data_IF_187557123203
#
_entry.id   IF_187557123203
#
_cell.length_a   1.000
_cell.length_b   1.000
_cell.length_c   1.000
_cell.angle_alpha   90.00
_cell.angle_beta   90.00
_cell.angle_gamma   90.00
#
_symmetry.space_group_name_H-M   'P 1'
#
loop_
_entity.id
_entity.type
_entity.pdbx_description
1 polymer ?
#
# COMPACT_ATOMS: atom_id res chain seq x y z
N UNK A 1 13.60 -12.35 2.97
CA UNK A 1 12.55 -11.32 2.48
C UNK A 1 12.47 -10.83 1.43
N UNK A 2 11.51 -10.79 1.07
CA UNK A 2 10.88 -11.23 -0.16
C UNK A 2 9.80 -9.53 -0.19
N UNK A 3 9.49 -8.15 -0.97
CA UNK A 3 8.68 -7.61 -1.44
C UNK A 3 7.31 -7.75 -1.22
N UNK A 4 6.53 -7.43 -0.44
CA UNK A 4 4.82 -8.10 -0.69
C UNK A 4 4.35 -7.16 -1.43
N UNK A 5 3.80 -5.62 -0.30
CA UNK A 5 3.23 -4.94 -2.21
C UNK A 5 3.99 -3.14 -1.02
N UNK A 6 3.74 -2.14 -2.05
CA UNK A 6 3.90 -0.94 -1.80
C UNK A 6 1.94 -0.04 -1.76
N UNK A 7 2.16 0.39 -0.46
CA UNK A 7 0.96 1.30 -0.63
C UNK A 7 0.86 2.63 -0.58
N UNK A 8 0.28 2.69 -1.85
CA UNK A 8 0.26 4.05 -2.54
C UNK A 8 -0.62 4.91 -2.06
N UNK A 9 -1.13 5.89 -1.31
CA UNK A 9 -2.11 7.06 -1.00
C UNK A 9 -2.91 7.27 -2.05
N UNK A 10 -3.42 7.91 -2.22
CA UNK A 10 -4.38 8.51 -3.27
C UNK A 10 -6.01 8.81 -2.73
N UNK A 11 -6.17 9.89 -3.49
CA UNK A 11 -7.38 10.93 -3.62
C UNK A 11 -8.21 10.15 -4.34
N UNK A 12 -8.09 9.41 -5.39
CA UNK A 12 -8.93 7.69 -6.03
C UNK A 12 -8.43 6.98 -6.60
N UNK A 13 -8.49 6.16 -6.10
CA UNK A 13 -7.98 4.77 -6.45
C UNK A 13 -8.75 3.85 -7.40
N UNK A 14 -9.52 4.30 -8.26
CA UNK A 14 -10.48 3.95 -9.15
C UNK A 14 -9.67 4.36 -10.65
N UNK A 15 -9.43 5.56 -10.44
CA UNK A 15 -8.86 6.28 -11.33
C UNK A 15 -7.24 5.89 -11.58
N UNK A 16 -6.41 5.80 -10.92
CA UNK A 16 -5.23 5.81 -10.58
C UNK A 16 -4.84 3.91 -11.02
N UNK A 17 -6.07 3.01 -10.31
CA UNK A 17 -5.42 1.59 -10.63
C UNK A 17 -6.04 1.52 -12.16
N UNK A 18 -7.24 2.49 -13.03
CA UNK A 18 -6.83 2.50 -14.21
C UNK A 18 -5.75 2.52 -15.02
N UNK A 19 -5.62 3.82 -14.35
CA UNK A 19 -3.54 4.45 -15.20
C UNK A 19 -2.85 3.43 -15.21
N UNK A 20 -2.57 2.93 -13.94
CA UNK A 20 -1.81 2.15 -13.74
C UNK A 20 -1.93 0.80 -14.40
N UNK A 21 -3.36 0.08 -14.70
CA UNK A 21 -3.60 -1.04 -15.34
C UNK A 21 -2.94 -0.86 -16.70
N UNK A 22 -3.23 0.63 -17.20
CA UNK A 22 -3.36 1.16 -18.70
C UNK A 22 -1.79 0.71 -18.74
N UNK A 23 -0.30 1.78 -17.94
CA UNK A 23 0.56 1.80 -17.98
C UNK A 23 1.69 0.84 -17.91
N UNK A 24 0.80 -0.08 -17.22
CA UNK A 24 2.08 -1.38 -16.38
C UNK A 24 1.11 -2.97 -17.09
N UNK A 25 0.29 -2.59 -17.26
CA UNK A 25 -0.55 -3.92 -17.76
C UNK A 25 -0.47 -4.39 -16.42
N UNK A 26 -0.79 -4.09 -15.28
CA UNK A 26 -0.96 -4.85 -13.91
C UNK A 26 -2.70 -4.91 -13.45
N UNK A 27 -3.20 -6.03 -13.73
CA UNK A 27 -4.79 -6.13 -13.60
C UNK A 27 -5.20 -5.98 -12.18
N UNK A 28 -6.12 -5.49 -11.51
CA UNK A 28 -6.93 -5.44 -10.53
C UNK A 28 -7.07 -6.62 -10.09
N UNK A 29 -6.19 -7.20 -8.69
CA UNK A 29 -6.31 -8.60 -8.68
C UNK A 29 -7.38 -8.80 -7.60
N UNK A 30 -7.17 -7.51 -6.57
CA UNK A 30 -8.19 -7.27 -5.39
C UNK A 30 -9.28 -5.79 -4.80
N UNK A 31 -10.33 -5.80 -4.46
CA UNK A 31 -10.62 -4.46 -4.12
C UNK A 31 -11.49 -4.86 -3.15
N UNK A 32 -11.53 -4.11 -1.87
CA UNK A 32 -12.14 -3.79 -0.74
C UNK A 32 -12.43 -2.72 -0.63
N UNK A 33 -13.28 -2.95 0.82
CA UNK A 33 -13.83 -1.58 1.17
C UNK A 33 -13.42 -1.76 3.47
N UNK A 34 -12.20 -1.42 3.50
CA UNK A 34 -11.84 -1.93 4.65
C UNK A 34 -11.63 -0.70 5.76
N UNK A 35 -11.73 -0.13 7.03
CA UNK A 35 -11.48 0.52 8.16
C UNK A 35 -11.84 1.59 7.22
N UNK A 36 -12.88 2.30 6.66
CA UNK A 36 -13.01 3.58 5.75
C UNK A 36 -12.10 3.79 4.94
N UNK A 37 -11.12 2.97 4.33
CA UNK A 37 -10.64 2.65 2.93
C UNK A 37 -11.43 2.32 2.27
N UNK A 38 -11.37 2.76 0.93
CA UNK A 38 -11.07 1.85 -0.39
C UNK A 38 -9.84 1.45 -1.12
N UNK A 39 -9.98 0.29 -1.12
CA UNK A 39 -8.70 -0.32 -1.41
C UNK A 39 -8.62 -0.74 -2.58
N UNK A 40 -7.45 -0.97 -3.55
CA UNK A 40 -7.40 -1.76 -4.71
C UNK A 40 -5.63 -2.33 -4.57
N UNK A 41 -6.01 -3.59 -5.44
CA UNK A 41 -4.58 -4.59 -5.22
C UNK A 41 -4.40 -4.49 -6.58
N UNK A 42 -3.08 -4.26 -7.11
CA UNK A 42 -2.82 -4.12 -8.68
C UNK A 42 -1.80 -5.71 -8.92
N UNK A 43 -1.81 -6.63 -9.24
CA UNK A 43 -0.89 -7.10 -9.36
C UNK A 43 0.14 -7.28 -10.43
N UNK A 44 1.35 -7.42 -9.91
CA UNK A 44 2.71 -6.65 -10.37
C UNK A 44 3.42 -7.85 -10.70
N UNK A 45 2.90 -9.30 -10.86
CA UNK A 45 3.32 -10.94 -11.09
C UNK A 45 4.64 -11.25 -9.08
N UNK A 46 4.80 -10.15 -8.87
CA UNK A 46 6.21 -10.20 -8.14
C UNK A 46 5.77 -9.58 -6.58
N UNK A 47 4.56 -8.81 -6.60
CA UNK A 47 3.90 -8.48 -5.41
C UNK A 47 2.99 -7.32 -6.08
N UNK A 48 2.57 -6.59 -4.86
CA UNK A 48 1.09 -5.64 -5.52
C UNK A 48 1.62 -4.23 -5.21
N UNK A 49 0.75 -3.39 -6.04
CA UNK A 49 0.28 -1.89 -5.90
C UNK A 49 -1.10 -1.89 -4.79
N UNK A 50 -0.86 -1.71 -3.52
CA UNK A 50 -1.99 -1.41 -3.36
C UNK A 50 -2.33 0.06 -2.84
N UNK A 51 -3.62 0.08 -3.32
CA UNK A 51 -3.94 1.24 -3.66
C UNK A 51 -5.13 2.05 -2.63
N UNK A 52 -4.67 3.23 -1.92
CA UNK A 52 -5.16 3.14 -0.59
C UNK A 52 -5.65 4.83 -0.66
N UNK A 53 -7.34 4.67 -1.17
CA UNK A 53 -8.43 6.29 -0.84
C UNK A 53 -9.20 6.23 0.52
N UNK A 54 -8.97 7.57 1.28
CA UNK A 54 -9.64 7.22 2.33
C UNK A 54 -10.74 7.90 2.02
N UNK A 55 -11.70 7.26 2.84
CA UNK A 55 -13.58 7.47 2.65
C UNK A 55 -13.93 8.31 3.83
N UNK A 56 -13.00 8.64 4.76
CA UNK A 56 -13.24 9.12 6.35
C UNK A 56 -11.87 9.68 6.94
N UNK A 57 -12.12 10.48 7.50
CA UNK A 57 -10.18 11.26 8.55
C UNK A 57 -9.83 10.02 9.12
N UNK A 58 -8.68 10.37 8.73
CA UNK A 58 -7.10 9.07 9.87
C UNK A 58 -6.15 9.58 8.32
N UNK A 59 -5.24 8.50 9.25
CA UNK A 59 -3.94 8.57 8.92
C UNK A 59 -3.23 8.35 7.38
N UNK A 60 -4.04 8.01 6.72
CA UNK A 60 -4.22 8.08 4.79
C UNK A 60 -4.24 9.60 4.52
N UNK A 61 -5.69 9.89 5.35
CA UNK A 61 -6.38 11.20 4.77
C UNK A 61 -5.20 12.31 5.76
N UNK A 62 -4.37 12.21 6.51
CA UNK A 62 -3.54 13.48 6.92
C UNK A 62 -2.09 13.19 6.20
N UNK A 63 -2.08 11.91 5.61
CA UNK A 63 -0.58 11.64 5.10
C UNK A 63 -1.00 12.66 4.02
N UNK A 64 -1.89 12.56 2.69
CA UNK A 64 -2.69 13.06 1.55
C UNK A 64 -2.11 14.36 1.88
N UNK A 65 -3.04 15.21 3.01
CA UNK A 65 -3.02 16.28 3.46
C UNK A 65 -1.27 17.22 3.28
N UNK A 66 -0.80 16.22 3.99
CA UNK A 66 0.64 16.71 4.69
C UNK A 66 1.61 16.27 3.14
N UNK A 67 1.18 15.52 2.38
CA UNK A 67 2.72 15.03 1.65
C UNK A 67 1.89 15.00 0.00
N UNK A 68 0.59 14.90 -0.43
CA UNK A 68 0.00 14.35 -1.63
C UNK A 68 0.02 13.37 -1.69
N UNK A 69 -0.58 12.45 -2.81
CA UNK A 69 -0.77 11.41 -3.38
C UNK A 69 0.99 10.68 -3.90
N UNK A 70 0.82 9.27 -3.31
CA UNK A 70 2.64 8.67 -3.60
C UNK A 70 2.72 7.47 -2.20
N UNK A 71 3.73 7.26 -2.52
CA UNK A 71 3.94 5.49 -1.89
C UNK A 71 4.26 6.51 -0.24
N UNK A 72 3.10 5.31 0.47
CA UNK A 72 2.89 5.98 2.23
C UNK A 72 3.77 4.38 2.34
N UNK A 73 3.93 3.54 2.11
CA UNK A 73 4.92 2.21 2.90
C UNK A 73 5.10 1.46 1.91
N UNK A 74 6.25 0.27 2.42
CA UNK A 74 6.53 -0.73 1.97
C UNK A 74 6.26 -1.92 2.94
N UNK A 75 5.93 -3.10 2.27
CA UNK A 75 5.46 -4.13 3.38
C UNK A 75 6.70 -5.18 2.34
N UNK A 76 7.16 -6.27 3.38
CA UNK A 76 8.40 -6.56 2.91
C UNK A 76 7.47 -8.20 3.94
N UNK A 77 7.59 -9.42 3.51
CA UNK A 77 7.61 -10.60 4.01
C UNK A 77 8.12 -11.34 4.72
N UNK A 78 7.71 -11.83 5.91
CA UNK A 78 8.83 -12.95 6.70
C UNK A 78 7.45 -13.70 7.04
N UNK A 79 8.16 -14.85 7.17
CA UNK A 79 7.69 -16.21 7.51
C UNK A 79 7.51 -15.89 9.10
N UNK A 80 8.06 -15.35 10.14
CA UNK A 80 8.14 -15.24 11.56
C UNK A 80 8.15 -14.01 12.05
N UNK A 81 6.61 -13.52 11.57
CA UNK A 81 6.65 -11.94 12.47
C UNK A 81 7.17 -11.54 13.81
N UNK A 82 7.12 -12.34 14.57
CA UNK A 82 7.61 -12.43 16.16
C UNK A 82 9.14 -12.85 15.85
N UNK A 83 9.86 -13.25 15.30
CA UNK A 83 11.42 -13.54 15.17
C UNK A 83 11.58 -11.81 14.08
N UNK A 84 11.09 -11.62 13.44
CA UNK A 84 11.25 -10.72 12.73
C UNK A 84 11.97 -9.28 13.56
N UNK A 85 10.69 -8.87 14.78
CA UNK A 85 10.05 -7.78 15.67
C UNK A 85 10.96 -7.92 16.80
N UNK A 86 11.25 -9.12 17.03
CA UNK A 86 12.44 -9.36 18.30
C UNK A 86 14.24 -8.69 17.83
N UNK A 87 14.26 -9.04 16.50
CA UNK A 87 15.90 -8.78 16.02
C UNK A 87 15.97 -7.26 16.60
N UNK A 88 16.68 -6.80 17.61
CA UNK A 88 16.45 -5.87 17.98
C UNK A 88 17.30 -4.75 16.67
N UNK A 89 16.44 -3.57 16.70
CA UNK A 89 16.85 -2.49 15.85
C UNK A 89 18.15 -2.00 15.87
N UNK A 90 19.49 -2.47 15.53
CA UNK A 90 20.58 -2.00 15.47
C UNK A 90 20.66 -1.16 14.24
N UNK A 91 19.94 -1.27 13.47
CA UNK A 91 19.90 0.45 12.44
C UNK A 91 18.44 1.11 12.88
N UNK A 92 18.32 1.78 13.36
CA UNK A 92 16.65 2.51 13.81
C UNK A 92 15.83 2.58 13.71
N UNK A 93 14.92 1.60 14.03
CA UNK A 93 13.24 1.64 13.67
C UNK A 93 12.43 1.98 14.99
N UNK A 94 11.69 3.14 14.16
CA UNK A 94 10.82 3.71 15.67
C UNK A 94 9.66 3.19 15.99
#
# INVERSE_FOLDING_TARGET
>A
MRFHHAGIATDDADDLADLFSAVLGAPVAHSERFDGMEVRFLDLDNGYFELLEPTKSGAIADYLDSHGPGIHHLAIETTDIDAALRQPATTGST
#
